data_IF_263218119424
#
_entry.id   IF_263218119424
#
_cell.length_a   1.000
_cell.length_b   1.000
_cell.length_c   1.000
_cell.angle_alpha   90.00
_cell.angle_beta   90.00
_cell.angle_gamma   90.00
#
_symmetry.space_group_name_H-M   'P 1'
#
loop_
_entity.id
_entity.type
_entity.pdbx_description
1 polymer ?
#
# COMPACT_ATOMS: atom_id res chain seq x y z
N UNK A 1 2.29 -42.00 -54.41
CA UNK A 1 1.95 -40.23 -55.39
C UNK A 1 2.38 -39.72 -54.41
N UNK A 2 3.12 -38.64 -54.34
CA UNK A 2 3.39 -37.62 -53.68
C UNK A 2 4.19 -37.42 -52.26
N UNK A 3 5.52 -37.63 -52.16
CA UNK A 3 6.11 -36.25 -51.08
C UNK A 3 5.89 -35.39 -50.74
N UNK A 4 6.14 -34.33 -49.54
CA UNK A 4 7.18 -33.91 -48.83
C UNK A 4 6.95 -32.95 -48.26
N UNK A 5 7.32 -32.84 -46.79
CA UNK A 5 8.18 -31.27 -46.16
C UNK A 5 6.97 -31.15 -45.30
N UNK A 6 7.61 -30.75 -43.55
CA UNK A 6 8.41 -30.51 -43.18
C UNK A 6 8.88 -29.34 -42.33
N UNK A 7 8.76 -28.98 -40.85
CA UNK A 7 9.16 -28.16 -40.37
C UNK A 7 8.62 -28.44 -39.20
N UNK A 8 9.12 -28.87 -37.65
CA UNK A 8 10.56 -28.51 -37.03
C UNK A 8 10.39 -26.99 -36.48
N UNK A 9 9.37 -26.97 -35.64
CA UNK A 9 9.68 -26.17 -34.33
C UNK A 9 9.05 -26.29 -33.29
N UNK A 10 8.75 -27.52 -32.79
CA UNK A 10 9.18 -27.83 -31.04
C UNK A 10 10.61 -26.92 -30.63
N UNK A 11 9.99 -25.65 -30.10
CA UNK A 11 11.03 -25.53 -29.01
C UNK A 11 10.41 -24.75 -27.89
N UNK A 12 10.25 -25.01 -26.79
CA UNK A 12 10.37 -24.33 -25.69
C UNK A 12 8.92 -23.39 -25.16
N UNK A 13 7.89 -23.39 -24.41
CA UNK A 13 7.54 -22.84 -23.85
C UNK A 13 7.13 -23.97 -22.59
N UNK A 14 7.04 -23.74 -21.47
CA UNK A 14 6.28 -24.41 -20.32
C UNK A 14 5.20 -23.64 -20.15
N UNK A 15 4.04 -24.24 -20.28
CA UNK A 15 2.48 -23.76 -19.78
C UNK A 15 2.43 -23.53 -18.85
N UNK A 16 2.95 -22.54 -17.67
CA UNK A 16 2.54 -22.06 -16.28
C UNK A 16 1.43 -22.09 -16.55
N UNK A 17 0.36 -23.42 -15.84
CA UNK A 17 -0.68 -23.07 -15.21
C UNK A 17 -0.75 -22.12 -14.34
N UNK A 18 -0.96 -21.04 -14.35
CA UNK A 18 -1.05 -20.43 -13.10
C UNK A 18 -2.97 -20.26 -12.83
N UNK A 19 -2.88 -21.37 -11.74
CA UNK A 19 -4.48 -21.33 -10.98
C UNK A 19 -4.96 -19.67 -10.33
N UNK A 20 -5.94 -18.82 -11.16
CA UNK A 20 -6.06 -17.33 -10.94
C UNK A 20 -6.91 -17.39 -10.07
N UNK A 21 -7.17 -18.48 -9.03
CA UNK A 21 -8.68 -18.81 -8.03
C UNK A 21 -7.68 -18.19 -6.51
N UNK A 22 -6.30 -17.48 -6.54
CA UNK A 22 -5.80 -17.53 -5.43
C UNK A 22 -6.17 -15.62 -5.09
N UNK A 23 -6.99 -15.43 -5.57
CA UNK A 23 -7.48 -14.20 -4.90
C UNK A 23 -8.99 -14.26 -5.33
N UNK A 24 -9.71 -14.17 -4.08
CA UNK A 24 -11.35 -13.82 -4.12
C UNK A 24 -12.33 -15.22 -3.91
N UNK A 25 -12.21 -15.34 -2.30
CA UNK A 25 -13.79 -15.90 -2.01
C UNK A 25 -14.84 -15.48 -1.77
N UNK A 26 -14.51 -14.19 -1.49
CA UNK A 26 -16.03 -13.51 -0.97
C UNK A 26 -16.82 -13.13 -2.88
N UNK A 27 -16.40 -13.59 -3.50
CA UNK A 27 -17.04 -13.58 -4.57
C UNK A 27 -18.29 -14.47 -4.76
N UNK A 28 -17.75 -16.20 -4.34
CA UNK A 28 -18.84 -17.04 -4.04
C UNK A 28 -20.11 -17.48 -3.68
N UNK A 29 -20.15 -16.28 -2.63
CA UNK A 29 -21.87 -16.36 -1.93
C UNK A 29 -22.24 -15.11 -3.23
N UNK A 30 -22.03 -13.82 -3.84
CA UNK A 30 -22.95 -12.83 -4.52
C UNK A 30 -22.95 -13.19 -6.16
N UNK A 31 -22.05 -14.26 -6.47
CA UNK A 31 -22.41 -14.66 -8.23
C UNK A 31 -24.11 -14.82 -8.33
N UNK A 32 -25.22 -15.45 -7.09
CA UNK A 32 -26.52 -15.74 -7.88
C UNK A 32 -27.33 -14.62 -7.53
N UNK A 33 -27.19 -13.45 -7.72
CA UNK A 33 -27.78 -12.41 -7.97
C UNK A 33 -27.25 -10.93 -8.43
N UNK A 34 -27.45 -11.30 -9.94
CA UNK A 34 -27.71 -10.12 -10.96
C UNK A 34 -27.04 -10.20 -12.33
N UNK A 35 -27.53 -10.76 -13.60
CA UNK A 35 -27.02 -10.84 -14.85
C UNK A 35 -28.96 -9.66 -15.64
N UNK A 36 -27.93 -8.80 -16.29
CA UNK A 36 -28.85 -8.19 -17.76
C UNK A 36 -28.74 -6.75 -17.68
N UNK A 37 -28.43 -6.15 -18.52
CA UNK A 37 -28.65 -4.83 -19.28
C UNK A 37 -27.33 -4.19 -19.30
N UNK A 38 -27.21 -4.49 -21.18
CA UNK A 38 -26.96 -3.97 -21.98
C UNK A 38 -26.96 -2.68 -22.57
N UNK A 39 -26.01 -2.17 -23.50
CA UNK A 39 -25.73 -1.15 -24.45
C UNK A 39 -25.53 0.38 -24.40
N UNK A 40 -25.15 1.11 -24.40
CA UNK A 40 -24.82 1.31 -25.77
C UNK A 40 -23.69 2.70 -26.48
N UNK A 41 -23.39 3.27 -27.43
CA UNK A 41 -22.26 4.32 -27.57
C UNK A 41 -22.59 5.40 -27.74
N UNK A 42 -21.94 6.86 -27.65
CA UNK A 42 -22.01 7.78 -28.32
C UNK A 42 -20.71 8.63 -28.40
N UNK A 43 -20.30 8.77 -29.45
CA UNK A 43 -18.88 9.71 -30.06
C UNK A 43 -19.67 10.65 -31.01
N UNK A 44 -19.58 11.88 -31.16
CA UNK A 44 -19.33 12.94 -31.76
C UNK A 44 -18.75 14.66 -30.90
N UNK A 45 -17.80 15.21 -30.98
CA UNK A 45 -17.20 15.85 -32.37
C UNK A 45 -17.56 17.48 -32.25
N UNK A 46 -16.46 17.98 -31.98
CA UNK A 46 -16.25 19.36 -32.23
C UNK A 46 -16.90 20.39 -32.91
N UNK A 47 -16.69 22.13 -32.29
CA UNK A 47 -16.64 23.27 -32.73
C UNK A 47 -15.85 23.99 -31.70
N UNK A 48 -14.59 24.84 -32.88
CA UNK A 48 -13.89 25.93 -32.10
C UNK A 48 -14.81 27.37 -31.93
N UNK A 49 -14.20 27.80 -30.84
CA UNK A 49 -14.03 29.17 -31.50
C UNK A 49 -13.74 30.17 -30.84
N UNK A 50 -12.56 31.02 -31.46
CA UNK A 50 -11.48 31.80 -31.03
C UNK A 50 -12.13 32.77 -30.36
N UNK A 51 -11.77 33.36 -29.19
CA UNK A 51 -12.12 34.83 -28.58
C UNK A 51 -10.79 35.39 -28.24
N UNK A 52 -9.77 35.85 -29.08
CA UNK A 52 -9.10 36.75 -28.22
C UNK A 52 -9.56 37.92 -27.40
N UNK A 53 -9.50 38.15 -26.03
CA UNK A 53 -9.51 39.28 -25.01
C UNK A 53 -8.31 39.59 -24.68
N UNK A 54 -7.46 40.80 -25.41
CA UNK A 54 -6.33 40.96 -24.32
C UNK A 54 -6.79 41.57 -23.13
N UNK A 55 -6.04 41.56 -22.23
CA UNK A 55 -6.15 41.57 -20.36
C UNK A 55 -5.03 42.78 -20.39
N UNK A 56 -4.96 44.32 -19.88
CA UNK A 56 -3.43 44.97 -19.79
C UNK A 56 -2.42 44.36 -18.45
N UNK A 57 -1.34 44.32 -19.05
CA UNK A 57 -0.25 44.38 -18.18
C UNK A 57 -0.12 45.11 -16.99
N UNK A 58 -0.57 44.83 -16.38
CA UNK A 58 -0.36 45.86 -15.31
C UNK A 58 0.82 45.31 -13.97
N UNK A 59 2.09 46.12 -13.63
CA UNK A 59 2.80 46.18 -12.96
C UNK A 59 2.92 45.43 -11.71
N UNK A 60 3.65 43.97 -11.56
CA UNK A 60 4.33 43.15 -10.75
C UNK A 60 4.81 44.04 -9.68
N UNK A 61 4.39 44.49 -8.44
CA UNK A 61 5.12 45.00 -7.32
C UNK A 61 5.74 43.89 -7.21
N UNK A 62 7.36 43.71 -6.52
CA UNK A 62 8.29 42.36 -6.18
C UNK A 62 7.61 42.25 -4.34
N UNK A 63 7.13 40.92 -4.54
CA UNK A 63 6.43 40.93 -3.14
C UNK A 63 8.41 40.30 -2.61
N UNK A 64 8.06 40.46 -1.35
CA UNK A 64 9.40 40.16 -0.42
C UNK A 64 9.52 38.51 -0.43
N UNK A 65 11.01 38.27 -1.32
CA UNK A 65 11.33 36.74 -1.24
C UNK A 65 11.92 36.41 0.29
N UNK A 66 10.73 35.81 1.08
CA UNK A 66 11.73 35.48 2.29
C UNK A 66 11.98 34.08 1.72
N UNK A 67 13.35 33.80 1.90
CA UNK A 67 13.83 33.37 1.77
C UNK A 67 13.84 31.92 2.93
N UNK A 68 13.23 31.08 2.75
CA UNK A 68 13.46 30.13 3.81
C UNK A 68 14.81 30.21 3.76
N UNK A 69 15.57 30.24 5.22
CA UNK A 69 16.36 29.41 4.93
C UNK A 69 16.14 27.58 4.81
N UNK A 70 17.48 27.17 4.11
CA UNK A 70 17.13 25.83 4.05
C UNK A 70 17.81 25.24 5.22
N UNK A 71 17.00 24.86 5.97
CA UNK A 71 17.77 23.48 7.02
C UNK A 71 18.66 23.16 6.23
N UNK A 72 19.83 23.43 6.69
CA UNK A 72 20.92 22.52 6.44
C UNK A 72 20.64 20.71 6.53
N UNK A 73 20.84 19.99 5.57
CA UNK A 73 21.61 18.81 5.57
C UNK A 73 21.61 18.11 6.62
N UNK A 74 20.69 17.59 7.26
CA UNK A 74 20.77 16.70 8.67
C UNK A 74 22.30 15.72 8.84
N UNK A 75 22.91 16.41 9.63
CA UNK A 75 24.17 15.41 9.22
C UNK A 75 24.02 14.21 9.84
N UNK A 76 22.92 13.08 10.15
CA UNK A 76 22.73 11.50 10.01
C UNK A 76 21.99 11.32 8.66
N UNK A 77 22.94 11.74 7.91
CA UNK A 77 22.85 10.67 6.53
C UNK A 77 23.17 9.53 6.94
N UNK A 78 22.30 8.20 7.37
CA UNK A 78 22.56 7.08 7.58
C UNK A 78 22.29 6.40 6.24
N UNK A 79 23.22 6.37 5.19
CA UNK A 79 23.47 5.36 4.01
C UNK A 79 23.87 4.49 4.40
N UNK A 80 22.53 3.58 4.82
CA UNK A 80 22.39 2.41 4.98
C UNK A 80 22.95 1.71 3.34
N UNK A 81 23.96 1.01 3.76
CA UNK A 81 24.03 -0.29 2.30
C UNK A 81 22.56 -0.50 1.82
N UNK A 82 22.60 -0.75 0.81
CA UNK A 82 21.34 -1.79 0.36
C UNK A 82 21.74 -3.18 0.47
N UNK A 83 20.68 -3.59 0.83
CA UNK A 83 20.77 -5.16 1.73
C UNK A 83 21.70 -6.05 0.85
N UNK A 84 22.40 -6.33 1.39
CA UNK A 84 23.35 -7.64 0.48
C UNK A 84 22.98 -8.88 0.71
N UNK A 85 23.45 -9.57 -0.48
CA UNK A 85 22.87 -10.42 -1.06
C UNK A 85 22.40 -11.94 0.34
N UNK A 86 22.77 -12.15 1.04
CA UNK A 86 22.96 -12.66 2.08
C UNK A 86 21.42 -12.54 3.20
N UNK A 87 21.03 -11.01 3.09
CA UNK A 87 20.24 -10.48 4.08
C UNK A 87 18.90 -10.66 2.91
N UNK A 88 19.18 -10.44 1.91
CA UNK A 88 18.17 -10.80 0.61
C UNK A 88 17.90 -12.25 1.24
N UNK A 89 18.96 -13.01 0.95
CA UNK A 89 18.04 -14.93 1.31
C UNK A 89 17.36 -14.52 2.69
N UNK A 90 17.86 -14.46 3.69
CA UNK A 90 17.87 -14.78 5.16
C UNK A 90 15.95 -14.15 5.21
N UNK A 91 15.66 -12.77 4.07
CA UNK A 91 14.18 -12.62 3.95
C UNK A 91 13.71 -13.46 3.27
N UNK A 92 14.40 -14.21 2.13
CA UNK A 92 13.70 -15.18 1.60
C UNK A 92 13.46 -16.71 2.41
N UNK A 93 14.11 -17.10 2.87
CA UNK A 93 14.24 -18.11 4.14
C UNK A 93 13.65 -17.79 5.49
N UNK A 94 12.66 -16.47 5.49
CA UNK A 94 12.30 -16.38 6.95
C UNK A 94 11.62 -17.45 7.23
N UNK A 95 11.06 -17.80 8.13
CA UNK A 95 9.89 -18.65 8.86
C UNK A 95 8.94 -17.47 10.22
N UNK A 96 8.27 -17.00 10.12
CA UNK A 96 7.46 -16.45 11.35
C UNK A 96 7.61 -17.16 12.51
N UNK A 97 7.65 -16.83 13.63
CA UNK A 97 7.74 -17.55 14.66
C UNK A 97 6.09 -18.20 15.45
N UNK A 98 5.36 -17.76 14.43
CA UNK A 98 3.96 -18.20 14.71
C UNK A 98 3.65 -18.95 13.46
N UNK A 99 4.07 -19.74 12.29
CA UNK A 99 4.00 -20.15 11.83
C UNK A 99 5.04 -21.66 12.51
N UNK A 100 6.45 -21.19 12.79
CA UNK A 100 6.97 -22.12 13.67
C UNK A 100 6.43 -22.94 14.70
N UNK A 101 5.95 -22.10 15.18
CA UNK A 101 4.62 -22.91 16.36
C UNK A 101 3.33 -23.45 15.85
N UNK A 102 2.94 -23.31 14.61
CA UNK A 102 2.07 -23.94 13.79
C UNK A 102 2.19 -25.38 13.52
N UNK A 103 3.29 -25.34 12.59
CA UNK A 103 4.14 -26.47 12.40
C UNK A 103 4.54 -27.36 13.81
N UNK A 104 5.07 -27.20 14.72
CA UNK A 104 5.52 -28.15 15.99
C UNK A 104 4.18 -28.23 16.69
N UNK A 105 2.57 -27.54 16.45
CA UNK A 105 1.55 -28.24 16.98
C UNK A 105 0.75 -29.41 15.96
N UNK A 106 0.63 -28.65 14.85
CA UNK A 106 0.49 -29.77 14.09
C UNK A 106 1.05 -31.08 13.77
N UNK A 107 2.62 -30.97 13.83
CA UNK A 107 3.41 -32.33 14.65
C UNK A 107 2.91 -33.28 15.36
N UNK A 108 2.11 -32.17 16.39
CA UNK A 108 1.65 -33.00 17.67
C UNK A 108 0.02 -33.33 17.61
N UNK A 109 -0.26 -33.30 16.59
CA UNK A 109 -1.93 -33.37 16.05
C UNK A 109 -2.80 -32.76 16.42
N UNK A 110 -2.36 -31.83 17.32
CA UNK A 110 -3.70 -30.75 17.41
C UNK A 110 -4.31 -30.19 16.42
N UNK A 111 -5.85 -29.82 17.01
CA UNK A 111 -6.76 -29.40 15.80
C UNK A 111 -6.35 -27.71 15.35
N UNK A 112 -6.84 -27.70 14.32
CA UNK A 112 -6.71 -26.19 14.21
C UNK A 112 -7.33 -24.44 15.23
N UNK A 113 -8.75 -25.28 15.90
CA UNK A 113 -9.23 -24.58 16.95
C UNK A 113 -8.33 -24.61 17.92
N UNK A 114 -7.68 -25.50 18.54
CA UNK A 114 -6.36 -25.68 19.41
C UNK A 114 -5.17 -25.02 19.14
N UNK A 115 -4.96 -25.04 18.05
CA UNK A 115 -3.55 -24.41 17.54
C UNK A 115 -3.87 -22.99 17.55
N UNK A 116 -5.18 -22.25 17.07
CA UNK A 116 -5.70 -20.77 17.24
C UNK A 116 -5.76 -20.26 18.52
N UNK A 117 -6.20 -20.92 19.60
CA UNK A 117 -5.80 -21.22 20.76
C UNK A 117 -4.62 -20.68 21.48
N UNK A 118 -3.65 -21.70 21.06
CA UNK A 118 -2.73 -21.79 21.70
C UNK A 118 -2.06 -20.19 21.39
N UNK A 119 -1.57 -19.96 20.22
CA UNK A 119 -1.52 -18.97 19.18
C UNK A 119 -1.41 -17.66 19.96
N UNK A 120 -2.72 -17.52 20.46
CA UNK A 120 -3.56 -16.14 21.04
C UNK A 120 -2.70 -16.05 22.20
N UNK A 121 -2.51 -17.35 23.00
CA UNK A 121 -1.61 -16.90 24.21
C UNK A 121 -0.17 -16.63 23.92
N UNK A 122 0.01 -16.48 22.90
CA UNK A 122 1.85 -15.56 22.35
C UNK A 122 1.19 -14.34 21.35
N UNK A 123 -0.11 -14.28 21.61
CA UNK A 123 -0.12 -12.54 20.85
C UNK A 123 -0.14 -12.71 19.61
N UNK A 124 -0.16 -13.95 18.99
CA UNK A 124 -0.69 -13.67 17.69
C UNK A 124 -1.73 -14.08 17.27
N UNK A 125 -2.53 -14.23 15.57
CA UNK A 125 -3.38 -14.84 14.95
C UNK A 125 -3.00 -15.10 13.62
N UNK A 126 -4.30 -16.45 13.20
CA UNK A 126 -3.81 -17.45 11.90
C UNK A 126 -5.23 -17.43 11.55
N UNK A 127 -5.14 -17.80 10.50
CA UNK A 127 -6.33 -18.11 8.92
C UNK A 127 -5.70 -19.24 9.08
N UNK A 128 -6.63 -20.78 9.20
CA UNK A 128 -5.77 -21.97 9.09
C UNK A 128 -6.29 -22.38 7.48
N UNK A 129 -7.11 -21.52 6.93
CA UNK A 129 -7.82 -22.26 5.35
C UNK A 129 -6.26 -21.61 4.51
N UNK A 130 -5.82 -20.47 4.84
CA UNK A 130 -4.76 -19.75 4.10
C UNK A 130 -3.25 -20.13 3.92
N UNK A 131 -3.39 -20.17 5.76
CA UNK A 131 -1.92 -19.93 6.52
C UNK A 131 -1.35 -18.51 6.82
N UNK A 132 -2.51 -17.83 6.94
CA UNK A 132 -2.07 -16.17 6.59
C UNK A 132 -1.61 -16.04 8.32
N UNK A 133 -0.91 -15.06 8.95
CA UNK A 133 -0.94 -15.02 10.62
C UNK A 133 -0.28 -13.88 10.67
N UNK A 134 -0.60 -13.16 11.73
CA UNK A 134 -0.04 -11.98 12.42
C UNK A 134 0.36 -12.03 13.63
N UNK A 135 1.04 -11.02 14.17
CA UNK A 135 1.06 -10.41 15.45
C UNK A 135 0.48 -9.72 16.13
N UNK A 136 0.18 -8.61 17.28
CA UNK A 136 -0.71 -7.55 17.46
C UNK A 136 -1.93 -7.92 18.09
N UNK A 137 -2.91 -6.82 17.51
CA UNK A 137 -4.20 -6.30 18.08
C UNK A 137 -4.99 -6.78 17.01
N UNK A 138 -5.98 -7.37 17.05
CA UNK A 138 -7.30 -6.97 15.95
C UNK A 138 -8.28 -5.78 16.32
N UNK A 139 -8.59 -4.66 15.61
CA UNK A 139 -9.44 -3.82 16.45
C UNK A 139 -10.59 -4.45 16.98
N UNK A 140 -10.64 -3.57 17.69
CA UNK A 140 -12.31 -3.14 18.31
C UNK A 140 -13.61 -3.46 17.60
N UNK A 141 -14.30 -3.47 17.67
CA UNK A 141 -15.52 -3.34 16.86
C UNK A 141 -16.13 -1.36 16.25
N UNK A 142 -15.36 -1.35 17.31
CA UNK A 142 -15.77 0.48 17.14
C UNK A 142 -15.11 0.76 16.23
N UNK A 143 -13.48 0.36 16.44
CA UNK A 143 -12.34 1.07 15.22
C UNK A 143 -13.04 -0.08 14.18
N UNK A 144 -13.10 -0.84 13.97
CA UNK A 144 -13.23 -1.85 12.72
C UNK A 144 -14.57 -0.97 11.83
N UNK A 145 -15.40 -0.61 13.27
CA UNK A 145 -16.90 0.52 12.05
C UNK A 145 -16.37 1.38 11.46
N UNK A 146 -14.80 2.00 11.71
CA UNK A 146 -14.51 3.13 11.31
C UNK A 146 -13.56 2.88 9.94
N UNK A 147 -13.07 1.52 10.32
CA UNK A 147 -11.91 0.66 9.06
C UNK A 147 -13.11 0.11 7.94
N UNK A 148 -14.68 -0.05 8.19
CA UNK A 148 -14.98 -0.71 7.11
C UNK A 148 -16.20 0.49 6.35
N UNK A 149 -16.08 2.14 6.97
CA UNK A 149 -16.54 2.94 6.25
C UNK A 149 -15.48 3.48 5.43
N UNK A 150 -14.51 3.36 5.46
CA UNK A 150 -13.67 3.66 4.49
C UNK A 150 -12.69 2.84 3.51
N UNK A 151 -12.35 1.10 4.28
CA UNK A 151 -11.55 -0.03 3.95
C UNK A 151 -12.67 -0.19 3.19
N UNK A 152 -13.99 -0.40 3.16
CA UNK A 152 -14.83 -1.53 2.93
C UNK A 152 -14.59 -2.19 1.79
N UNK A 153 -15.63 -2.84 1.35
CA UNK A 153 -15.11 -3.99 0.16
C UNK A 153 -15.29 -3.30 -1.08
N UNK A 154 -15.71 -2.04 -1.36
CA UNK A 154 -15.43 -0.92 -2.57
C UNK A 154 -13.68 -0.23 -2.51
N UNK A 155 -13.14 -0.43 -1.57
CA UNK A 155 -11.81 0.41 -1.75
C UNK A 155 -10.33 -0.43 -2.51
N UNK A 156 -10.03 0.34 -2.87
CA UNK A 156 -8.67 0.27 -3.58
C UNK A 156 -7.49 1.36 -3.72
N UNK A 157 -6.20 1.30 -3.17
CA UNK A 157 -5.22 1.52 -3.28
C UNK A 157 -4.65 2.22 -4.35
N UNK A 158 -5.55 1.40 -5.72
CA UNK A 158 -4.80 1.55 -7.13
C UNK A 158 -5.46 2.27 -7.65
N UNK A 159 -6.55 2.99 -7.67
CA UNK A 159 -7.29 4.15 -8.25
C UNK A 159 -7.71 5.19 -7.91
N UNK A 160 -7.43 5.92 -8.93
CA UNK A 160 -7.73 7.60 -8.53
C UNK A 160 -9.06 8.14 -8.45
N UNK A 161 -10.06 7.21 -8.54
CA UNK A 161 -11.39 7.32 -8.44
C UNK A 161 -11.77 6.56 -7.26
N UNK A 162 -11.63 6.03 -6.34
CA UNK A 162 -11.94 5.21 -4.92
C UNK A 162 -12.84 5.64 -4.38
N UNK A 163 -13.65 6.80 -4.10
CA UNK A 163 -14.61 7.03 -3.23
C UNK A 163 -15.22 6.51 -2.69
N UNK A 164 -15.08 5.34 -1.41
CA UNK A 164 -16.62 4.64 -1.14
C UNK A 164 -17.23 5.85 -1.26
N UNK A 165 -19.19 5.46 -1.75
CA UNK A 165 -20.22 6.67 -2.10
C UNK A 165 -20.25 6.97 -0.94
N UNK A 166 -19.70 7.08 0.20
CA UNK A 166 -20.05 7.59 1.71
C UNK A 166 -19.30 8.71 2.29
N UNK A 167 -18.30 8.42 1.61
CA UNK A 167 -17.19 9.26 2.27
C UNK A 167 -15.82 10.05 1.24
N UNK A 168 -15.59 11.24 1.38
CA UNK A 168 -14.58 12.35 0.10
C UNK A 168 -13.40 11.88 0.89
N UNK A 169 -12.54 10.99 -0.06
CA UNK A 169 -10.80 10.79 0.11
C UNK A 169 -10.26 12.10 -0.41
N UNK A 170 -9.16 12.49 -0.23
CA UNK A 170 -8.20 13.35 -0.92
C UNK A 170 -6.93 12.25 0.12
N UNK A 171 -5.64 12.31 -1.52
CA UNK A 171 -5.02 11.43 -0.96
C UNK A 171 -3.65 12.29 -1.94
N UNK A 172 -2.16 11.75 -1.54
CA UNK A 172 -1.13 11.89 -2.33
C UNK A 172 -0.48 10.33 -2.52
N UNK A 173 0.26 10.29 -3.52
CA UNK A 173 0.51 9.33 -3.70
C UNK A 173 2.00 9.33 -4.62
N UNK A 174 2.69 8.26 -4.31
CA UNK A 174 4.45 8.28 -5.34
C UNK A 174 4.00 6.55 -5.42
N UNK A 175 4.49 6.53 -6.57
CA UNK A 175 4.29 5.37 -7.00
C UNK A 175 5.24 4.64 -8.21
N UNK A 176 5.89 3.55 -8.28
CA UNK A 176 6.73 3.07 -9.70
C UNK A 176 5.69 2.87 -11.19
N UNK A 177 6.07 3.10 -11.81
CA UNK A 177 5.97 3.54 -13.23
C UNK A 177 6.44 1.42 -13.78
N UNK A 178 7.11 0.95 -12.95
CA UNK A 178 7.03 -0.43 -13.59
C UNK A 178 7.46 -1.48 -12.40
N UNK A 179 5.93 -2.40 -12.69
CA UNK A 179 5.39 -2.92 -11.34
C UNK A 179 5.89 -4.44 -11.36
N UNK A 180 6.50 -5.14 -12.46
CA UNK A 180 6.94 -6.46 -13.06
C UNK A 180 7.96 -6.65 -12.24
N UNK A 181 8.82 -5.83 -11.63
CA UNK A 181 10.41 -5.48 -11.85
C UNK A 181 10.25 -5.92 -9.83
N UNK A 182 9.37 -5.46 -9.16
CA UNK A 182 9.70 -5.25 -7.50
C UNK A 182 8.47 -6.03 -6.53
N UNK A 183 9.56 -6.64 -5.53
CA UNK A 183 8.74 -7.19 -4.39
C UNK A 183 8.88 -6.68 -3.55
N UNK A 184 8.94 -6.14 -3.33
CA UNK A 184 8.92 -5.48 -2.13
C UNK A 184 9.19 -4.20 -1.85
N UNK A 185 9.51 -3.67 -0.36
CA UNK A 185 9.98 -2.38 -0.04
C UNK A 185 10.53 -2.46 1.46
N UNK A 186 11.92 -1.72 1.59
CA UNK A 186 12.07 -1.21 2.86
C UNK A 186 12.37 0.70 3.03
N UNK A 187 11.75 1.38 4.17
CA UNK A 187 11.79 2.52 4.31
C UNK A 187 11.81 3.28 5.32
N UNK A 188 12.18 4.09 5.86
CA UNK A 188 11.72 4.78 7.15
C UNK A 188 10.60 5.85 7.27
N UNK A 189 9.46 5.67 7.83
CA UNK A 189 8.26 6.57 7.88
C UNK A 189 8.50 7.55 9.13
N UNK A 190 8.09 8.97 9.19
CA UNK A 190 7.68 9.57 9.71
C UNK A 190 6.35 10.15 9.44
N UNK A 191 5.28 9.83 10.35
CA UNK A 191 3.81 9.90 9.65
C UNK A 191 3.23 11.49 10.21
N UNK A 192 4.34 12.45 11.12
CA UNK A 192 3.53 13.88 11.18
C UNK A 192 2.89 14.27 12.17
N UNK A 193 1.69 15.19 12.08
CA UNK A 193 1.16 15.53 13.13
C UNK A 193 -0.67 14.71 12.62
N UNK A 194 -0.64 14.26 11.71
CA UNK A 194 -1.77 13.68 11.11
C UNK A 194 -3.42 14.40 11.77
N UNK A 195 -3.31 15.48 11.73
CA UNK A 195 -4.76 15.98 12.11
C UNK A 195 -6.14 15.44 11.86
N UNK A 196 -6.58 15.08 13.03
CA UNK A 196 -8.24 14.28 12.74
C UNK A 196 -9.31 15.05 13.44
N UNK A 197 -10.44 15.37 12.96
CA UNK A 197 -11.57 15.83 14.09
C UNK A 197 -13.15 15.12 13.46
N UNK A 198 -14.08 15.82 14.61
CA UNK A 198 -15.58 14.62 13.77
C UNK A 198 -16.16 15.41 12.80
N UNK A 199 -15.63 16.95 12.83
CA UNK A 199 -16.51 17.33 11.53
C UNK A 199 -15.99 17.77 10.33
N UNK A 200 -14.36 16.82 10.44
CA UNK A 200 -13.32 17.46 9.44
C UNK A 200 -12.80 16.15 8.99
N UNK A 201 -11.21 15.90 8.71
CA UNK A 201 -10.62 14.78 8.16
C UNK A 201 -11.35 14.14 9.65
N UNK A 202 -12.15 12.77 9.07
CA UNK A 202 -12.26 11.57 10.19
C UNK A 202 -11.26 10.35 10.20
N UNK A 203 -10.44 10.50 9.70
CA UNK A 203 -9.21 9.50 9.40
C UNK A 203 -8.31 10.00 8.49
N UNK A 204 -6.96 9.92 8.76
CA UNK A 204 -5.94 10.14 8.06
C UNK A 204 -4.99 8.57 8.05
N UNK A 205 -4.25 8.71 7.26
CA UNK A 205 -3.06 7.37 7.05
C UNK A 205 -2.07 7.76 6.05
N UNK A 206 -0.51 7.52 6.63
CA UNK A 206 0.62 7.51 6.06
C UNK A 206 1.08 5.92 6.00
N UNK A 207 1.15 5.74 4.56
CA UNK A 207 1.20 4.23 4.73
C UNK A 207 2.03 3.63 3.24
N UNK A 208 2.61 2.60 3.15
CA UNK A 208 3.15 2.20 2.04
C UNK A 208 2.43 0.88 1.36
N UNK A 209 2.40 0.62 0.46
CA UNK A 209 1.33 -0.52 -0.44
C UNK A 209 2.58 -1.33 -1.26
N UNK A 210 2.13 -2.39 -1.26
CA UNK A 210 2.57 -3.51 -2.02
C UNK A 210 1.57 -4.60 -2.52
N UNK A 211 1.31 -4.81 -4.07
CA UNK A 211 -0.44 -5.16 -4.24
C UNK A 211 0.05 -5.31 -5.96
N UNK A 212 -0.95 -5.94 -6.48
CA UNK A 212 -1.41 -5.60 -7.63
C UNK A 212 -2.58 -6.42 -7.80
N UNK A 213 -3.29 -5.90 -9.31
CA UNK A 213 -4.74 -6.23 -9.82
C UNK A 213 -4.49 -7.37 -10.40
N UNK A 214 -4.89 -8.24 -9.80
CA UNK A 214 -4.46 -9.53 -10.70
C UNK A 214 -5.47 -10.05 -11.84
N UNK A 215 -6.69 -9.42 -12.01
CA UNK A 215 -7.60 -8.93 -12.65
C UNK A 215 -8.55 -7.92 -12.31
N UNK A 216 -9.32 -7.30 -13.60
CA UNK A 216 -10.28 -5.63 -13.32
C UNK A 216 -11.15 -5.73 -12.36
N UNK A 217 -11.61 -6.85 -11.88
CA UNK A 217 -12.35 -7.29 -10.78
C UNK A 217 -11.88 -7.56 -9.38
N UNK A 218 -10.58 -7.66 -9.29
CA UNK A 218 -10.06 -8.50 -8.06
C UNK A 218 -8.58 -7.55 -7.82
N UNK A 219 -8.16 -7.21 -6.62
CA UNK A 219 -7.51 -6.57 -6.04
C UNK A 219 -6.82 -7.61 -4.69
N UNK A 220 -4.90 -7.76 -4.61
CA UNK A 220 -4.61 -8.04 -4.09
C UNK A 220 -3.69 -7.37 -3.16
N UNK A 221 -3.65 -6.70 -2.39
CA UNK A 221 -2.96 -5.87 -1.44
C UNK A 221 -2.59 -6.00 0.49
N UNK A 222 -1.05 -5.63 0.06
CA UNK A 222 -0.93 -5.17 2.11
C UNK A 222 -0.24 -3.71 1.73
N UNK A 223 -0.13 -3.76 3.14
CA UNK A 223 0.09 -2.50 3.73
C UNK A 223 0.59 -2.00 5.13
N UNK A 224 1.45 -1.47 5.36
CA UNK A 224 1.74 -1.17 6.45
C UNK A 224 2.02 0.06 6.76
N UNK A 225 1.84 0.68 8.22
CA UNK A 225 1.95 2.66 7.75
C UNK A 225 1.41 2.68 9.40
N UNK A 226 1.04 4.35 9.60
CA UNK A 226 0.49 4.72 10.87
C UNK A 226 -1.11 5.17 10.15
N UNK A 227 -2.03 4.81 11.41
CA UNK A 227 -2.71 5.59 11.06
C UNK A 227 -3.50 6.29 12.32
N UNK A 228 -4.20 7.61 11.62
CA UNK A 228 -5.01 8.08 13.20
C UNK A 228 -6.67 8.37 13.11
N UNK A 229 -7.56 8.24 13.41
CA UNK A 229 -9.23 8.40 13.47
C UNK A 229 -9.72 8.75 14.66
N UNK A 230 -10.93 9.23 14.26
CA UNK A 230 -11.76 9.81 15.59
C UNK A 230 -12.69 8.87 16.16
N UNK A 231 -12.64 8.42 17.17
CA UNK A 231 -12.45 9.58 18.48
C UNK A 231 -11.18 9.17 18.90
N UNK A 232 -10.59 8.15 18.97
CA UNK A 232 -9.29 7.30 19.58
C UNK A 232 -8.01 8.25 19.27
N UNK A 233 -7.85 8.95 18.34
CA UNK A 233 -7.11 10.41 17.88
C UNK A 233 -5.89 9.94 17.87
N UNK A 234 -4.93 8.44 18.36
CA UNK A 234 -3.93 8.07 18.60
C UNK A 234 -3.53 7.47 16.78
N UNK A 235 -2.09 8.01 16.92
CA UNK A 235 -1.49 7.26 16.22
C UNK A 235 -1.21 5.86 16.00
N UNK A 236 -1.32 4.78 15.56
CA UNK A 236 -1.42 3.98 15.51
C UNK A 236 -0.48 3.24 14.46
N UNK A 237 0.37 2.09 14.59
CA UNK A 237 1.22 1.22 13.48
C UNK A 237 0.39 0.39 12.96
N UNK A 238 0.00 0.35 12.16
CA UNK A 238 -0.98 -0.83 11.60
C UNK A 238 -0.27 -1.55 10.36
N UNK A 239 -1.11 -3.32 10.13
CA UNK A 239 -0.53 -3.64 8.93
C UNK A 239 -2.22 -4.07 8.59
N UNK A 240 -2.07 -4.14 6.88
CA UNK A 240 -3.28 -4.14 6.71
C UNK A 240 -3.32 -5.99 4.88
N UNK A 241 -4.14 -6.37 5.19
CA UNK A 241 -4.24 -7.67 4.01
C UNK A 241 -5.51 -7.33 3.74
N UNK A 242 -5.98 -7.20 2.24
CA UNK A 242 -7.36 -6.75 1.66
C UNK A 242 -8.09 -8.39 1.51
N UNK A 243 -7.50 -9.69 1.40
CA UNK A 243 -8.20 -10.44 1.17
C UNK A 243 -7.67 -11.96 1.96
N UNK A 244 -6.97 -11.61 3.19
CA UNK A 244 -6.19 -12.74 3.94
C UNK A 244 -6.00 -12.15 5.46
N UNK A 245 -6.49 -10.99 6.09
CA UNK A 245 -6.35 -10.59 7.33
C UNK A 245 -6.63 -9.17 7.25
N UNK A 246 -7.17 -8.61 7.30
CA UNK A 246 -7.69 -7.42 7.71
C UNK A 246 -6.88 -6.35 8.37
N UNK A 247 -7.36 -5.19 8.74
CA UNK A 247 -6.48 -4.98 10.14
C UNK A 247 -5.98 -5.35 11.10
N UNK A 248 -4.80 -4.93 11.25
CA UNK A 248 -4.32 -5.61 12.64
C UNK A 248 -3.75 -4.12 13.28
N UNK A 249 -3.51 -3.81 14.58
CA UNK A 249 -2.87 -2.68 15.14
C UNK A 249 -1.22 -3.43 16.18
N UNK A 250 -0.26 -2.57 16.13
CA UNK A 250 1.04 -2.82 16.39
C UNK A 250 1.33 -1.80 17.40
N UNK A 251 0.42 -1.25 17.90
CA UNK A 251 0.72 -0.25 19.48
C UNK A 251 0.80 1.13 18.36
N UNK A 252 1.48 2.16 19.75
CA UNK A 252 1.05 3.75 19.28
C UNK A 252 2.76 4.32 18.27
N UNK A 253 2.65 5.29 17.56
CA UNK A 253 3.80 6.23 17.64
C UNK A 253 3.34 7.84 18.06
N UNK A 254 4.30 8.75 17.80
CA UNK A 254 4.65 9.81 17.71
C UNK A 254 4.51 10.66 16.35
N UNK A 255 4.43 11.48 16.20
CA UNK A 255 4.92 12.57 15.28
C UNK A 255 5.91 12.99 14.29
N UNK A 256 7.03 12.92 15.06
CA UNK A 256 8.30 12.90 15.00
C UNK A 256 9.40 11.75 14.99
N UNK A 257 8.74 10.57 15.31
CA UNK A 257 9.65 8.89 15.50
C UNK A 257 9.97 8.76 13.90
N UNK A 258 10.72 8.71 13.55
CA UNK A 258 10.77 7.29 12.51
C UNK A 258 10.93 6.29 12.67
N UNK A 259 10.06 5.23 11.95
CA UNK A 259 9.98 3.75 12.16
C UNK A 259 10.24 3.28 10.99
N UNK A 260 11.30 1.98 11.31
CA UNK A 260 11.62 1.37 9.76
C UNK A 260 10.42 0.14 9.07
N UNK A 261 9.71 0.28 7.74
CA UNK A 261 8.76 -0.61 7.19
C UNK A 261 9.29 -1.21 6.39
N UNK A 262 9.01 -2.43 6.62
CA UNK A 262 9.67 -3.42 5.11
C UNK A 262 8.17 -4.24 5.12
N UNK A 263 7.94 -4.35 4.09
CA UNK A 263 7.24 -5.67 3.19
C UNK A 263 8.08 -6.59 2.01
N UNK A 264 8.31 -7.73 2.20
CA UNK A 264 9.15 -8.03 1.15
C UNK A 264 8.27 -9.67 0.79
N UNK A 265 8.06 -10.04 -0.24
CA UNK A 265 7.10 -10.78 -1.25
C UNK A 265 8.51 -12.15 -1.69
N UNK A 266 8.41 -13.07 -0.90
CA UNK A 266 9.42 -14.42 -1.37
C UNK A 266 9.53 -15.18 -2.33
N UNK A 267 10.06 -15.74 -2.80
CA UNK A 267 10.26 -16.88 -3.65
C UNK A 267 9.29 -18.09 -3.59
N UNK A 268 8.45 -18.15 -1.89
CA UNK A 268 7.72 -19.08 -1.47
C UNK A 268 6.58 -19.52 -2.09
N UNK A 269 6.35 -20.07 -2.91
CA UNK A 269 4.24 -19.87 -3.31
C UNK A 269 3.71 -21.32 -2.44
N UNK A 270 2.92 -20.85 -2.26
CA UNK A 270 1.67 -21.53 -1.59
C UNK A 270 0.32 -21.72 -1.54
N UNK A 271 -0.46 -22.03 -1.25
CA UNK A 271 -2.15 -22.22 -1.84
C UNK A 271 -2.80 -21.24 -2.00
N UNK A 272 -2.21 -19.90 -1.27
CA UNK A 272 -2.75 -18.56 -1.25
C UNK A 272 -2.10 -17.82 -2.29
N UNK A 273 -1.07 -18.07 -2.76
CA UNK A 273 -0.01 -17.12 -3.72
C UNK A 273 1.55 -17.16 -3.05
N UNK A 274 2.20 -16.13 -4.01
CA UNK A 274 3.40 -15.72 -2.78
C UNK A 274 3.82 -15.16 -1.78
N UNK A 275 4.34 -16.22 -0.55
CA UNK A 275 3.92 -15.50 0.53
C UNK A 275 5.02 -14.69 0.60
N UNK A 276 4.43 -13.68 1.53
CA UNK A 276 4.80 -12.12 2.22
C UNK A 276 4.96 -12.01 3.33
N UNK A 277 6.10 -11.12 3.91
CA UNK A 277 6.23 -10.48 4.70
C UNK A 277 5.96 -9.51 5.34
N UNK A 278 5.93 -9.59 6.30
CA UNK A 278 5.69 -7.45 7.29
C UNK A 278 6.83 -7.45 8.17
N UNK A 279 7.72 -6.45 8.64
CA UNK A 279 8.34 -6.06 9.49
C UNK A 279 8.33 -4.43 10.28
N UNK A 280 8.37 -4.41 11.58
CA UNK A 280 8.11 -3.09 11.66
C UNK A 280 9.37 -2.81 12.74
N UNK A 281 10.30 -2.33 12.52
CA UNK A 281 11.74 -1.75 13.49
C UNK A 281 12.30 -3.42 13.46
N UNK A 282 12.52 -4.10 12.24
CA UNK A 282 12.97 -5.55 12.31
C UNK A 282 12.18 -6.74 13.06
N UNK A 283 11.06 -6.34 13.55
CA UNK A 283 10.09 -7.37 14.01
C UNK A 283 9.14 -7.81 13.22
N UNK A 284 8.89 -8.98 13.37
CA UNK A 284 8.06 -9.41 12.37
C UNK A 284 6.51 -9.61 12.68
N UNK A 285 5.47 -8.67 11.99
CA UNK A 285 4.43 -8.03 12.35
C UNK A 285 3.30 -9.13 11.12
N UNK A 286 3.44 -9.18 9.95
CA UNK A 286 2.39 -9.75 9.52
C UNK A 286 3.21 -11.39 8.24
N UNK A 287 2.39 -12.27 7.96
CA UNK A 287 2.88 -13.06 6.58
C UNK A 287 1.31 -13.38 6.42
N UNK A 288 1.47 -13.50 4.86
CA UNK A 288 -0.28 -13.55 4.05
C UNK A 288 0.79 -13.67 2.74
N UNK A 289 -0.20 -14.01 1.44
CA UNK A 289 -0.13 -14.51 0.23
C UNK A 289 -0.55 -12.82 -0.51
N UNK A 290 0.73 -12.60 -1.41
CA UNK A 290 0.02 -11.79 -3.09
C UNK A 290 -0.16 -12.81 -4.35
N UNK A 291 -1.32 -12.73 -5.38
CA UNK A 291 -0.60 -13.25 -6.24
C UNK A 291 -0.03 -13.16 -7.24
N UNK A 292 1.17 -12.07 -6.69
CA UNK A 292 2.19 -12.28 -7.77
C UNK A 292 3.31 -12.23 -6.76
N UNK A 293 4.86 -12.38 -7.45
CA UNK A 293 6.11 -11.95 -6.62
C UNK A 293 6.60 -10.52 -6.66
N UNK A 294 6.45 -10.79 -8.03
CA UNK A 294 6.48 -9.05 -8.55
C UNK A 294 5.52 -8.05 -8.72
N UNK A 295 5.15 -6.90 -7.98
CA UNK A 295 3.90 -5.83 -7.55
C UNK A 295 4.35 -4.76 -7.81
N UNK A 296 3.22 -3.59 -8.20
CA UNK A 296 2.85 -2.72 -7.80
C UNK A 296 3.68 -2.27 -6.37
N UNK A 297 4.17 -0.92 -6.00
CA UNK A 297 4.72 -0.17 -4.76
C UNK A 297 4.65 0.83 -4.89
N UNK A 298 3.76 1.46 -3.66
CA UNK A 298 3.66 3.06 -3.48
C UNK A 298 3.80 3.43 -2.06
N UNK A 299 4.40 4.70 -1.70
CA UNK A 299 3.89 5.55 -0.66
C UNK A 299 2.73 6.27 -0.81
N UNK A 300 1.76 6.44 -0.02
CA UNK A 300 0.39 6.92 0.16
C UNK A 300 0.45 8.31 1.40
N UNK A 301 -0.21 9.29 1.37
CA UNK A 301 -0.67 9.93 2.67
C UNK A 301 -2.33 10.41 1.79
N UNK A 302 -3.05 9.49 2.40
CA UNK A 302 -4.74 9.75 2.68
C UNK A 302 -5.29 9.94 3.41
N UNK A 303 -6.63 10.91 3.53
CA UNK A 303 -7.51 10.91 4.56
C UNK A 303 -8.81 10.97 3.56
N UNK A 304 -9.94 10.68 4.87
CA UNK A 304 -11.15 10.60 4.39
C UNK A 304 -11.65 11.45 5.54
N UNK A 305 -13.35 12.41 4.67
CA UNK A 305 -14.34 12.76 5.65
C UNK A 305 -15.69 12.79 5.01
N UNK A 306 -16.48 13.41 5.69
CA UNK A 306 -17.88 13.22 5.71
C UNK A 306 -18.39 14.08 4.86
N UNK A 307 -18.33 15.48 4.71
CA UNK A 307 -18.70 16.57 4.52
C UNK A 307 -18.41 17.60 3.65
N UNK A 308 -18.87 18.74 2.78
CA UNK A 308 -18.91 19.80 2.27
C UNK A 308 -17.42 20.79 2.14
N UNK A 309 -16.71 21.26 3.40
CA UNK A 309 -15.64 21.60 3.61
C UNK A 309 -14.86 20.69 4.54
N UNK A 310 -14.08 19.82 4.27
CA UNK A 310 -14.27 18.62 4.73
C UNK A 310 -12.90 18.51 5.65
N UNK A 311 -11.71 19.06 5.44
CA UNK A 311 -10.45 18.67 5.74
C UNK A 311 -10.02 19.55 7.25
N UNK A 312 -9.66 18.84 8.09
CA UNK A 312 -8.69 19.53 9.07
C UNK A 312 -7.79 20.06 8.96
N UNK A 313 -7.11 21.25 9.35
CA UNK A 313 -5.94 21.73 8.85
C UNK A 313 -4.92 20.90 9.85
N UNK A 314 -4.13 20.77 8.65
CA UNK A 314 -2.48 20.08 8.86
C UNK A 314 -1.53 20.61 8.31
N UNK A 315 -0.49 21.29 8.82
CA UNK A 315 0.75 21.88 8.55
C UNK A 315 1.85 20.76 9.27
N UNK A 316 1.78 19.69 9.34
CA UNK A 316 3.07 19.02 9.32
C UNK A 316 3.64 18.54 7.92
N UNK A 317 4.77 17.46 8.19
CA UNK A 317 5.32 16.74 6.65
C UNK A 317 5.31 15.68 7.37
N UNK A 318 4.49 14.53 6.38
CA UNK A 318 5.07 13.31 6.60
C UNK A 318 6.70 13.01 5.90
N UNK A 319 7.70 12.00 6.49
CA UNK A 319 8.53 11.91 5.58
C UNK A 319 8.96 10.43 5.49
N UNK A 320 8.95 10.18 3.97
CA UNK A 320 9.67 8.91 3.79
C UNK A 320 11.04 8.91 3.36
N UNK A 321 11.78 7.94 4.43
CA UNK A 321 13.51 8.29 3.75
C UNK A 321 13.89 6.76 3.52
N UNK A 322 15.03 7.22 2.90
CA UNK A 322 16.19 6.20 2.24
C UNK A 322 15.44 4.99 1.98
N UNK A 323 14.31 4.90 0.86
CA UNK A 323 13.36 3.91 0.65
C UNK A 323 14.48 3.18 -0.66
N UNK A 324 14.41 1.90 -0.10
CA UNK A 324 14.63 1.06 -1.42
C UNK A 324 13.66 -0.13 -1.72
N UNK A 325 13.31 -0.54 -3.05
CA UNK A 325 13.18 -1.96 -3.57
C UNK A 325 13.57 -3.06 -3.45
N UNK A 326 13.29 -3.91 -2.68
CA UNK A 326 13.50 -5.26 -3.45
C UNK A 326 13.13 -5.85 -4.69
N UNK A 327 14.19 -6.38 -5.78
CA UNK A 327 14.24 -6.68 -7.32
C UNK A 327 15.15 -7.91 -7.48
N UNK A 328 14.73 -9.37 -7.79
CA UNK A 328 15.48 -10.45 -8.15
C UNK A 328 16.18 -10.86 -6.81
N UNK A 329 17.49 -10.47 -7.17
CA UNK A 329 18.34 -10.75 -5.61
C UNK A 329 19.42 -9.92 -5.21
N UNK A 330 18.46 -8.62 -5.51
CA UNK A 330 19.13 -7.73 -5.28
C UNK A 330 18.16 -6.26 -4.53
N UNK A 331 18.33 -5.00 -4.54
CA UNK A 331 17.58 -3.57 -4.29
C UNK A 331 18.38 -2.87 -5.15
N UNK A 332 17.28 -2.15 -5.07
CA UNK A 332 17.79 -0.56 -5.78
C UNK A 332 17.06 0.29 -4.63
N UNK A 333 17.90 2.32 -4.79
CA UNK A 333 17.31 2.84 -3.90
C UNK A 333 16.03 3.47 -5.20
N UNK A 334 14.99 4.24 -4.20
CA UNK A 334 13.54 4.74 -4.90
C UNK A 334 13.95 6.24 -5.04
N UNK A 335 15.08 6.82 -4.98
CA UNK A 335 14.93 8.14 -5.21
C UNK A 335 15.35 8.64 -6.18
N UNK A 336 16.39 8.53 -7.19
CA UNK A 336 16.41 8.40 -8.91
C UNK A 336 16.33 7.65 -9.74
N UNK A 337 16.52 6.59 -9.50
CA UNK A 337 17.44 5.43 -10.56
C UNK A 337 15.83 4.77 -10.86
N UNK A 338 14.53 4.88 -9.85
CA UNK A 338 13.39 4.23 -10.66
C UNK A 338 12.79 4.68 -11.30
N UNK A 339 11.79 4.50 -12.24
CA UNK A 339 11.12 4.98 -13.17
C UNK A 339 9.85 5.06 -11.84
N UNK A 340 9.23 6.07 -11.79
CA UNK A 340 8.42 6.40 -11.05
C UNK A 340 7.60 7.62 -11.09
N UNK A 341 6.01 7.90 -10.69
CA UNK A 341 5.10 9.21 -11.25
C UNK A 341 4.33 8.93 -10.10
N UNK A 342 3.82 10.79 -10.06
CA UNK A 342 3.40 11.27 -8.57
C UNK A 342 1.48 11.45 -8.90
N UNK A 343 0.66 11.31 -8.27
CA UNK A 343 -0.44 11.41 -8.31
C UNK A 343 -1.07 11.75 -6.79
N UNK A 344 -2.09 13.06 -7.02
CA UNK A 344 -2.87 13.44 -5.84
C UNK A 344 -4.19 13.79 -6.71
N UNK A 345 -5.37 13.71 -4.97
CA UNK A 345 -6.68 14.00 -5.54
C UNK A 345 -7.38 15.83 -6.39
N UNK A 346 -7.74 15.50 -7.24
CA UNK A 346 -8.41 16.47 -8.21
C UNK A 346 -8.64 17.79 -7.40
N UNK A 347 -9.10 18.62 -7.54
CA UNK A 347 -9.40 19.84 -7.02
C UNK A 347 -10.70 20.35 -7.11
N UNK A 348 -11.16 20.45 -5.97
CA UNK A 348 -10.32 21.31 -4.84
C UNK A 348 -9.61 20.24 -4.00
N UNK A 349 -8.73 20.67 -4.09
CA UNK A 349 -7.43 19.44 -3.12
C UNK A 349 -6.70 20.09 -1.86
N UNK A 350 -6.69 20.03 -0.72
CA UNK A 350 -6.41 21.09 0.16
C UNK A 350 -4.88 20.88 0.28
N UNK A 351 -4.31 20.43 -0.57
CA UNK A 351 -2.73 19.81 -0.65
C UNK A 351 -2.18 20.71 -1.26
N UNK A 352 -0.60 21.52 -0.52
CA UNK A 352 0.20 22.47 -1.07
C UNK A 352 1.13 21.74 -1.59
N UNK A 353 1.33 21.31 -2.89
CA UNK A 353 2.48 20.60 -3.53
C UNK A 353 3.78 21.12 -3.30
N UNK A 354 4.39 20.58 -2.73
CA UNK A 354 5.94 20.37 -2.23
C UNK A 354 6.88 18.99 -2.66
N UNK A 355 7.30 18.85 -3.35
CA UNK A 355 8.14 17.56 -3.77
C UNK A 355 9.32 17.73 -3.79
N UNK A 356 10.33 17.24 -2.65
CA UNK A 356 11.90 17.48 -2.97
C UNK A 356 12.51 16.11 -2.22
N UNK A 357 12.89 15.71 -3.29
CA UNK A 357 13.68 15.02 -3.17
C UNK A 357 15.45 15.08 -2.61
N UNK A 358 14.99 15.95 -1.22
CA UNK A 358 16.80 16.26 -0.85
C UNK A 358 17.33 14.84 -0.16
N UNK A 359 17.94 14.81 -1.10
CA UNK A 359 18.82 12.91 -0.70
C UNK A 359 18.08 11.77 -1.20
N UNK A 360 17.64 11.33 0.15
CA UNK A 360 16.60 9.66 -0.26
C UNK A 360 15.49 10.06 0.05
N UNK A 361 14.80 11.10 0.78
CA UNK A 361 13.95 11.06 1.28
C UNK A 361 13.14 12.28 0.33
N UNK A 362 11.67 11.38 0.49
CA UNK A 362 10.29 11.98 -0.01
C UNK A 362 9.51 12.68 1.27
N UNK A 363 8.69 13.71 0.51
CA UNK A 363 7.85 14.37 1.51
C UNK A 363 6.81 14.90 0.98
N UNK A 364 5.86 14.35 2.21
CA UNK A 364 4.37 15.11 1.65
C UNK A 364 3.64 15.88 2.95
N UNK A 365 3.78 17.37 2.32
CA UNK A 365 3.58 18.41 3.22
C UNK A 365 1.83 18.11 3.15
N UNK A 366 1.45 18.49 4.32
CA UNK A 366 -0.22 18.17 5.18
C UNK A 366 -0.65 19.09 4.75
N UNK A 367 -1.99 19.12 4.61
CA UNK A 367 -3.00 20.22 4.42
C UNK A 367 -3.37 21.50 5.00
N UNK A 368 -2.91 22.47 4.42
CA UNK A 368 -3.17 23.62 4.64
C UNK A 368 -3.29 24.70 3.47
#
# INVERSE_FOLDING_TARGET
MRELNGSLVDLILPEIGVDWSACSKKERDDKMKMKKGTWALSVLLAVMLVSVVMVPVSAASPMPEEVKSFETVDPGVLQEQLPTKEEIIKLNEFESPAKVLIDELKSKSYSNDDITRELAKHGYGWYPETGACWSGTLPSKEELKIIQKIRGPEYTPFSVEAGTKALRQANQMMYVLNNDVYRGINTYMKPSEMNVEQGGTYQHVITTHVGKKPNPSTECWTEVGVARSVPDNTRQRFTFDNDEGGWVFHGVTDASTYRNYIIYVTDTYEIGGYLYHIWIDGEWKRSGHLAFKENDINHANEIWSDESDPWTDDSGTAVFKDGFLYQGSGAVWWNSDVPKDWSHSPDPCPIQEYTTIVGSAWKYDTWI
#
